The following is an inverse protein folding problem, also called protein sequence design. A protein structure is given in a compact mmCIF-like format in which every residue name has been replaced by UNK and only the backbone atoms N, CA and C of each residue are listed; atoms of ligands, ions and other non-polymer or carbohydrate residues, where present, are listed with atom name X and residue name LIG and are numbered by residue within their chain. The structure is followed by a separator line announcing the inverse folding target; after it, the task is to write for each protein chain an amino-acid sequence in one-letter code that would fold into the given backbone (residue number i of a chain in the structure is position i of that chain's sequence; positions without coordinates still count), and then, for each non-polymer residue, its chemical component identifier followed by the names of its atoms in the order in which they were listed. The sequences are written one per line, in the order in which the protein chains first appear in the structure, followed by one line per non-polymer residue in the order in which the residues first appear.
data_IF_090035985364
#
_entry.id   IF_090035985364
#
_cell.length_a   1.000
_cell.length_b   1.000
_cell.length_c   1.000
_cell.angle_alpha   90.00
_cell.angle_beta   90.00
_cell.angle_gamma   90.00
#
_symmetry.space_group_name_H-M   'P 1'
#
loop_
_entity.id
_entity.type
_entity.pdbx_description
1 polymer ?
#
# COMPACT_ATOMS: atom_id res chain seq x y z
N UNK A 1 -5.46 -18.20 -8.52
CA UNK A 1 -4.98 -17.58 -9.68
C UNK A 1 -5.79 -17.19 -10.66
N UNK A 2 -5.38 -15.93 -11.10
CA UNK A 2 -5.44 -16.16 -12.75
C UNK A 2 -5.23 -17.00 -13.71
N UNK A 3 -6.10 -18.56 -13.36
CA UNK A 3 -5.69 -19.69 -14.72
C UNK A 3 -5.61 -19.18 -15.80
N UNK A 4 -4.93 -19.24 -17.01
CA UNK A 4 -4.75 -18.68 -17.92
C UNK A 4 -4.59 -17.76 -18.93
N UNK A 5 -3.69 -17.06 -18.68
CA UNK A 5 -3.48 -15.94 -18.79
C UNK A 5 -1.59 -15.71 -19.31
N UNK A 6 -0.57 -16.32 -18.69
CA UNK A 6 0.75 -16.45 -19.39
C UNK A 6 0.92 -18.21 -18.67
N UNK A 7 2.27 -18.97 -19.34
CA UNK A 7 2.68 -20.28 -18.85
C UNK A 7 3.30 -19.69 -17.46
N UNK A 8 3.80 -19.10 -17.28
CA UNK A 8 4.08 -19.02 -15.80
C UNK A 8 3.89 -17.34 -15.14
N UNK A 9 3.23 -17.57 -13.68
CA UNK A 9 2.79 -16.17 -12.92
C UNK A 9 3.71 -16.25 -12.06
N UNK A 10 4.03 -15.31 -11.95
CA UNK A 10 4.76 -15.02 -10.50
C UNK A 10 4.25 -13.75 -9.65
N UNK A 11 3.55 -13.91 -8.49
CA UNK A 11 3.48 -13.31 -7.27
C UNK A 11 4.04 -13.01 -6.28
N UNK A 12 4.91 -11.27 -6.77
CA UNK A 12 5.64 -10.74 -6.28
C UNK A 12 5.69 -10.55 -4.86
N UNK A 13 4.59 -10.00 -4.42
CA UNK A 13 4.40 -10.00 -2.74
C UNK A 13 4.41 -11.26 -1.93
N UNK A 14 3.66 -12.27 -2.87
CA UNK A 14 4.18 -14.04 -2.03
C UNK A 14 5.53 -14.31 -2.01
N UNK A 15 6.33 -13.89 -2.97
CA UNK A 15 7.57 -14.04 -3.47
C UNK A 15 8.69 -13.40 -2.30
N UNK A 16 8.82 -12.21 -2.15
CA UNK A 16 8.54 -11.34 -1.02
C UNK A 16 8.76 -11.38 -0.14
N UNK A 17 7.12 -12.17 0.77
CA UNK A 17 6.80 -12.57 2.06
C UNK A 17 7.62 -14.03 2.19
N UNK A 18 7.51 -14.90 1.22
CA UNK A 18 8.59 -15.97 1.30
C UNK A 18 10.23 -16.33 1.70
N UNK A 19 10.71 -15.20 0.69
CA UNK A 19 12.19 -14.59 1.15
C UNK A 19 12.53 -13.95 2.84
N UNK A 20 11.16 -13.30 3.14
CA UNK A 20 11.81 -12.21 3.92
C UNK A 20 11.02 -12.33 5.26
N UNK A 21 9.72 -13.44 5.17
CA UNK A 21 9.04 -13.00 6.28
C UNK A 21 7.93 -12.13 6.59
N UNK A 22 8.13 -11.12 5.78
CA UNK A 22 7.45 -9.69 5.87
C UNK A 22 6.90 -9.34 5.11
N UNK A 23 5.65 -8.30 5.21
CA UNK A 23 4.89 -7.82 3.91
C UNK A 23 5.75 -7.08 3.28
N UNK A 24 5.24 -6.94 2.13
CA UNK A 24 5.46 -5.57 1.49
C UNK A 24 4.70 -4.34 1.28
N UNK A 25 4.98 -3.44 1.31
CA UNK A 25 4.84 -2.32 0.31
C UNK A 25 4.97 -1.61 -0.79
N UNK A 26 3.87 -1.42 -1.42
CA UNK A 26 3.71 -0.45 -2.89
C UNK A 26 3.99 0.23 -3.05
N UNK A 27 3.18 1.31 -1.99
CA UNK A 27 2.89 2.64 -2.26
C UNK A 27 2.86 3.15 -0.87
N UNK A 28 2.73 4.70 -1.04
CA UNK A 28 2.74 5.42 0.17
C UNK A 28 1.73 6.62 0.19
N UNK A 29 1.17 7.74 0.96
CA UNK A 29 0.82 8.71 0.78
C UNK A 29 2.24 9.62 1.49
N UNK A 30 2.59 10.40 0.94
CA UNK A 30 3.35 11.06 1.10
C UNK A 30 3.52 12.53 1.32
N UNK A 31 3.94 13.34 2.44
CA UNK A 31 3.85 14.79 2.13
C UNK A 31 5.19 15.05 2.31
N UNK A 32 6.01 16.17 0.99
CA UNK A 32 7.17 17.24 1.31
C UNK A 32 7.07 17.82 2.66
N UNK A 33 8.40 17.34 3.35
CA UNK A 33 8.27 18.01 4.98
C UNK A 33 8.50 19.69 4.69
N UNK A 34 9.07 20.59 3.83
CA UNK A 34 8.48 21.80 3.64
C UNK A 34 7.21 22.41 3.29
N UNK A 35 6.48 21.28 3.08
CA UNK A 35 4.93 21.85 2.25
C UNK A 35 3.93 21.43 3.95
N UNK A 36 4.57 20.63 4.37
CA UNK A 36 3.94 19.98 6.36
C UNK A 36 3.79 20.84 7.13
N UNK A 37 5.65 21.96 6.64
CA UNK A 37 6.25 23.01 7.73
C UNK A 37 4.94 24.09 7.37
N UNK A 38 5.21 24.63 6.19
CA UNK A 38 4.52 25.61 6.02
C UNK A 38 2.82 25.45 5.91
N UNK A 39 2.26 24.27 5.78
CA UNK A 39 0.61 24.11 5.20
C UNK A 39 0.30 23.44 6.42
N UNK A 40 0.66 23.05 7.24
CA UNK A 40 0.49 21.86 8.52
C UNK A 40 -1.50 21.98 8.58
N UNK A 41 -2.00 22.61 9.09
CA UNK A 41 -3.76 22.75 9.27
C UNK A 41 -4.27 21.66 7.90
N UNK A 42 -3.83 22.51 6.57
CA UNK A 42 -4.76 21.88 5.71
C UNK A 42 -4.59 20.75 5.58
N UNK A 43 -2.83 20.25 5.43
CA UNK A 43 -2.70 18.96 5.13
C UNK A 43 -2.79 17.59 5.85
N UNK A 44 -3.16 18.39 7.35
CA UNK A 44 -3.84 17.70 8.73
C UNK A 44 -5.48 17.16 8.42
N UNK A 45 -5.94 18.17 8.10
CA UNK A 45 -7.59 18.47 7.75
C UNK A 45 -7.66 17.40 6.24
N UNK A 46 -6.68 17.19 4.92
CA UNK A 46 -6.79 16.75 4.02
C UNK A 46 -6.29 14.95 4.60
N UNK A 47 -5.39 14.62 5.13
CA UNK A 47 -4.69 13.25 5.47
C UNK A 47 -5.76 12.80 6.46
N UNK A 48 -6.79 13.69 7.25
CA UNK A 48 -7.90 13.27 8.16
C UNK A 48 -9.15 12.67 7.15
N UNK A 49 -9.57 13.12 6.20
CA UNK A 49 -10.37 12.95 4.90
C UNK A 49 -10.03 11.80 4.21
N UNK A 50 -8.23 11.47 3.97
CA UNK A 50 -7.68 10.41 3.29
C UNK A 50 -8.23 9.20 4.00
N UNK A 51 -8.13 9.49 5.28
CA UNK A 51 -8.27 8.06 6.22
C UNK A 51 -9.56 8.02 6.57
N UNK A 52 -10.24 8.71 6.89
CA UNK A 52 -11.85 8.63 6.58
C UNK A 52 -12.38 7.66 5.63
N UNK A 53 -11.90 8.14 3.88
CA UNK A 53 -12.38 7.88 2.90
C UNK A 53 -11.87 6.14 2.82
N UNK A 54 -10.56 5.80 3.57
CA UNK A 54 -10.02 4.65 3.40
C UNK A 54 -10.80 3.68 4.19
N UNK A 55 -11.37 4.34 5.40
CA UNK A 55 -12.04 3.55 6.36
C UNK A 55 -13.27 2.96 5.51
N UNK A 56 -13.89 3.99 5.17
CA UNK A 56 -15.65 3.82 4.50
C UNK A 56 -15.01 2.90 3.34
N UNK A 57 -13.91 2.87 1.98
CA UNK A 57 -13.78 1.80 1.37
C UNK A 57 -13.49 0.62 1.87
N UNK A 58 -12.83 0.27 2.95
CA UNK A 58 -12.50 -0.85 3.91
C UNK A 58 -13.85 -1.64 4.33
N UNK A 59 -14.52 -0.98 4.81
CA UNK A 59 -15.76 -0.98 4.89
C UNK A 59 -16.22 -1.92 4.60
N UNK A 60 -17.13 -0.76 2.77
CA UNK A 60 -17.39 -1.32 1.95
C UNK A 60 -16.82 -2.83 1.14
N UNK A 61 -15.67 -2.45 0.77
CA UNK A 61 -14.86 -3.75 0.40
C UNK A 61 -15.01 -5.15 1.72
N UNK A 62 -14.83 -5.23 2.82
CA UNK A 62 -15.42 -6.07 3.81
C UNK A 62 -17.00 -6.58 4.03
N UNK A 63 -17.90 -5.60 3.05
CA UNK A 63 -19.39 -6.31 2.85
C UNK A 63 -19.97 -6.51 1.42
N UNK A 64 -18.62 -6.78 0.90
CA UNK A 64 -18.54 -7.46 -0.68
C UNK A 64 -19.74 -6.17 -1.44
N UNK A 65 -18.94 -5.01 -1.31
CA UNK A 65 -19.95 -3.84 -1.84
C UNK A 65 -18.93 -2.80 -2.53
N UNK A 66 -18.87 -3.03 -3.89
CA UNK A 66 -17.62 -2.45 -4.78
C UNK A 66 -18.34 -1.22 -5.80
N UNK A 67 -18.90 -0.30 -5.31
CA UNK A 67 -19.65 0.90 -6.16
C UNK A 67 -18.42 1.55 -7.10
N UNK A 68 -17.20 1.31 -6.60
CA UNK A 68 -16.41 1.52 -8.03
C UNK A 68 -16.37 1.23 -9.48
N UNK A 69 -16.74 -0.13 -9.30
CA UNK A 69 -16.59 -0.69 -10.49
C UNK A 69 -15.14 -1.36 -10.80
N UNK A 70 -15.11 -1.70 -12.43
CA UNK A 70 -13.83 -2.12 -12.67
C UNK A 70 -14.30 -2.40 -14.45
N UNK A 71 -12.93 -2.63 -14.78
CA UNK A 71 -12.98 -3.09 -16.26
C UNK A 71 -13.90 -4.47 -16.31
N UNK A 72 -14.72 -4.02 -17.50
CA UNK A 72 -15.49 -5.61 -17.57
C UNK A 72 -15.12 -6.77 -17.91
N UNK A 73 -13.56 -6.74 -18.68
CA UNK A 73 -13.24 -7.68 -19.08
C UNK A 73 -12.21 -8.61 -17.54
N UNK A 74 -12.12 -7.53 -16.99
CA UNK A 74 -12.01 -8.83 -15.42
C UNK A 74 -13.16 -9.32 -14.98
N UNK A 75 -13.09 -10.63 -14.58
CA UNK A 75 -13.82 -11.53 -13.56
C UNK A 75 -14.19 -10.78 -12.46
N UNK A 76 -15.77 -10.83 -11.96
CA UNK A 76 -16.35 -10.11 -11.06
C UNK A 76 -15.57 -10.82 -9.41
N UNK A 77 -15.47 -12.56 -9.52
CA UNK A 77 -14.67 -13.19 -8.58
C UNK A 77 -12.92 -12.77 -8.56
N UNK A 78 -12.58 -12.45 -9.47
CA UNK A 78 -10.94 -12.03 -9.56
C UNK A 78 -10.80 -10.31 -9.18
N UNK A 79 -11.81 -9.31 -9.39
CA UNK A 79 -11.61 -8.08 -8.69
C UNK A 79 -12.20 -8.15 -7.44
N UNK A 80 -13.36 -9.05 -6.76
CA UNK A 80 -13.46 -9.37 -5.23
C UNK A 80 -12.43 -9.98 -4.61
N UNK A 81 -11.42 -10.77 -4.95
CA UNK A 81 -10.37 -11.44 -4.04
C UNK A 81 -9.26 -10.73 -4.59
N UNK A 82 -9.05 -9.68 -5.63
CA UNK A 82 -8.44 -8.49 -5.57
C UNK A 82 -8.20 -7.08 -4.74
N UNK A 83 -9.58 -6.90 -4.55
CA UNK A 83 -9.77 -5.96 -3.66
C UNK A 83 -9.64 -6.16 -1.86
N UNK A 84 -10.12 -7.86 -1.83
CA UNK A 84 -9.89 -8.50 -0.35
C UNK A 84 -8.13 -8.61 0.17
N UNK A 85 -7.39 -8.70 -0.62
CA UNK A 85 -5.49 -9.19 -0.76
C UNK A 85 -4.84 -8.21 -0.69
N UNK A 86 -5.58 -6.53 -0.50
CA UNK A 86 -4.92 -5.48 -0.35
C UNK A 86 -4.98 -5.06 0.99
N UNK A 87 -3.58 -4.86 1.28
CA UNK A 87 -3.70 -4.23 3.01
C UNK A 87 -3.56 -2.52 2.32
N UNK A 88 -4.05 -1.94 3.40
CA UNK A 88 -4.21 -0.36 3.45
C UNK A 88 -3.61 0.26 4.21
N UNK A 89 -3.19 -1.00 5.04
CA UNK A 89 -2.64 -0.32 6.62
C UNK A 89 -1.12 -0.16 6.90
N UNK A 90 -0.38 0.59 7.77
CA UNK A 90 1.11 0.37 7.54
C UNK A 90 1.45 0.25 8.84
N UNK A 91 1.39 -0.77 9.71
CA UNK A 91 1.62 -1.33 10.42
C UNK A 91 2.68 -2.06 10.71
N UNK A 92 2.42 -3.34 10.78
CA UNK A 92 3.20 -4.89 10.56
C UNK A 92 4.28 -4.12 9.37
N UNK A 93 3.49 -3.28 8.34
CA UNK A 93 3.80 -3.54 6.70
C UNK A 93 5.21 -2.25 6.80
N UNK A 94 5.33 -1.26 7.99
CA UNK A 94 6.71 -0.33 8.38
C UNK A 94 8.11 -1.58 8.53
N UNK A 95 8.21 -2.67 9.02
CA UNK A 95 9.47 -3.48 9.08
C UNK A 95 9.53 -4.08 7.38
N UNK A 96 8.54 -4.47 6.98
CA UNK A 96 9.11 -4.83 5.51
C UNK A 96 9.07 -3.60 4.10
N UNK A 97 8.86 -2.10 4.66
CA UNK A 97 8.88 -1.16 4.47
C UNK A 97 10.48 -0.81 4.75
N UNK A 98 11.15 -1.22 5.89
CA UNK A 98 12.49 -0.88 5.97
C UNK A 98 13.43 -1.45 5.62
N UNK A 99 13.16 -3.35 5.65
CA UNK A 99 14.04 -4.00 5.03
C UNK A 99 14.19 -3.69 3.68
N UNK A 100 13.01 -3.37 2.94
CA UNK A 100 13.21 -3.34 1.31
C UNK A 100 14.36 -1.94 1.01
N UNK A 101 14.31 -0.69 1.97
CA UNK A 101 15.41 0.37 2.02
C UNK A 101 16.63 -0.22 2.06
N UNK A 102 16.96 -0.98 2.91
CA UNK A 102 17.89 -2.07 3.91
C UNK A 102 18.62 -2.59 1.95
N UNK A 103 17.92 -3.25 1.28
CA UNK A 103 18.27 -4.15 0.39
C UNK A 103 18.79 -2.95 -1.05
N UNK A 104 17.71 -2.17 -0.95
CA UNK A 104 18.07 -0.91 -2.07
C UNK A 104 19.18 -0.04 -1.70
N UNK A 105 19.89 -0.06 -0.60
CA UNK A 105 20.98 0.92 -0.35
C UNK A 105 22.20 -0.43 -0.52
N UNK A 106 21.91 -1.44 -0.18
CA UNK A 106 23.14 -2.90 0.03
C UNK A 106 23.13 -2.77 -1.65
N UNK A 107 22.61 -2.49 -2.78
CA UNK A 107 22.65 -2.84 -3.92
C UNK A 107 22.92 -1.20 -4.85
N UNK A 108 23.18 -0.17 -4.06
CA UNK A 108 23.50 0.95 -4.30
C UNK A 108 22.36 1.82 -5.05
N UNK A 109 21.27 1.21 -4.97
CA UNK A 109 19.79 2.36 -5.43
C UNK A 109 19.55 3.76 -4.82
N UNK A 110 19.96 3.45 -3.34
CA UNK A 110 19.79 4.83 -3.02
C UNK A 110 21.51 5.07 -1.87
N UNK A 111 21.71 5.66 -1.08
CA UNK A 111 23.19 5.84 -0.28
C UNK A 111 22.74 5.31 0.50
N UNK A 112 21.45 5.39 1.45
CA UNK A 112 20.83 4.68 2.78
C UNK A 112 19.74 4.53 2.59
N UNK A 113 19.38 3.76 3.63
CA UNK A 113 18.00 3.25 4.44
C UNK A 113 17.29 4.84 4.95
N UNK A 114 16.13 5.28 4.79
CA UNK A 114 16.26 6.45 5.43
C UNK A 114 15.27 6.28 6.34
N UNK A 115 15.25 7.00 7.29
CA UNK A 115 14.39 6.78 8.26
C UNK A 115 12.88 7.23 7.80
N UNK A 116 11.98 6.13 8.52
CA UNK A 116 10.56 5.98 8.65
C UNK A 116 10.02 7.90 8.75
N UNK A 117 9.08 8.49 9.01
CA UNK A 117 8.88 9.93 9.57
C UNK A 117 7.09 10.10 9.13
N UNK A 118 6.43 9.88 10.41
CA UNK A 118 4.81 9.53 10.05
C UNK A 118 4.40 11.20 10.43
N UNK A 119 3.50 11.90 9.84
CA UNK A 119 2.91 12.84 10.05
C UNK A 119 1.69 12.96 11.36
N UNK A 120 2.23 14.26 12.36
CA UNK A 120 1.29 14.20 13.34
C UNK A 120 0.04 14.82 13.12
N UNK A 121 -0.76 14.16 13.12
CA UNK A 121 -2.08 14.12 12.42
C UNK A 121 -3.15 14.08 13.88
N UNK A 122 -3.33 15.24 14.40
CA UNK A 122 -4.21 15.44 15.86
C UNK A 122 -4.85 14.29 15.73
#
# INVERSE_FOLDING_TARGET
AVDGVAPHVTDLGAWWRRETGKPFVFALWIAARRTWEDRREPLSRFSAALLDAKRTAQASIRRGEFPWGGPDWIPPAFRDAYWRCLSYDLGVETGGLSLFYELAAKIGRIPAAPPLRFLEIG
#
